data_IF_404409284688
#
_entry.id   IF_404409284688
#
_cell.length_a   1.000
_cell.length_b   1.000
_cell.length_c   1.000
_cell.angle_alpha   90.00
_cell.angle_beta   90.00
_cell.angle_gamma   90.00
#
_symmetry.space_group_name_H-M   'P 1'
#
loop_
_entity.id
_entity.type
_entity.pdbx_description
1 polymer ?
#
# COMPACT_ATOMS: atom_id res chain seq x y z
N UNK A 1 -21.57 10.82 -7.94
CA UNK A 1 -20.37 10.34 -8.94
C UNK A 1 -20.70 9.27 -9.16
N UNK A 2 -20.02 7.87 -9.87
CA UNK A 2 -19.89 7.31 -10.26
C UNK A 2 -18.82 6.87 -9.66
N UNK A 3 -18.65 5.18 -9.05
CA UNK A 3 -17.38 4.79 -8.57
C UNK A 3 -16.47 4.96 -9.45
N UNK A 4 -15.05 5.06 -9.73
CA UNK A 4 -13.90 4.96 -10.40
C UNK A 4 -13.87 3.93 -10.97
N UNK A 5 -13.68 2.71 -11.15
CA UNK A 5 -13.03 1.63 -10.88
C UNK A 5 -11.23 1.43 -11.59
N UNK A 6 -10.63 1.78 -10.63
CA UNK A 6 -9.37 1.47 -10.99
C UNK A 6 -8.53 0.14 -10.97
N UNK A 7 -8.05 -0.23 -11.98
CA UNK A 7 -7.66 -1.63 -11.97
C UNK A 7 -6.23 -2.12 -10.61
N UNK A 8 -6.43 -2.98 -10.15
CA UNK A 8 -5.80 -3.63 -9.32
C UNK A 8 -4.46 -4.12 -9.71
N UNK A 9 -3.07 -3.29 -9.20
CA UNK A 9 -2.34 -3.44 -9.59
C UNK A 9 -1.38 -3.67 -8.32
N UNK A 10 -0.35 -4.60 -8.87
CA UNK A 10 0.86 -4.39 -7.42
C UNK A 10 1.50 -3.38 -6.92
N UNK A 11 0.63 -1.93 -7.29
CA UNK A 11 1.09 -0.44 -6.63
C UNK A 11 0.27 0.30 -6.64
N UNK A 12 0.04 1.11 -5.68
CA UNK A 12 -0.84 2.13 -5.60
C UNK A 12 -0.13 3.61 -4.91
N UNK A 13 -0.80 4.67 -5.83
CA UNK A 13 0.28 6.19 -5.55
C UNK A 13 -0.59 6.81 -4.65
N UNK A 14 -0.04 7.54 -3.67
CA UNK A 14 -1.09 7.62 -2.47
C UNK A 14 -0.88 9.93 -2.84
N UNK A 15 0.03 10.23 -3.96
CA UNK A 15 -0.38 11.30 -4.36
C UNK A 15 -1.63 11.99 -4.73
N UNK A 16 -2.22 11.15 -4.92
CA UNK A 16 -3.62 11.43 -5.58
C UNK A 16 -4.84 11.22 -4.66
N UNK A 17 -4.09 11.16 -3.37
CA UNK A 17 -5.43 10.69 -2.52
C UNK A 17 -5.36 11.74 -0.87
N UNK A 18 -6.33 11.77 -0.63
CA UNK A 18 -6.27 12.92 0.42
C UNK A 18 -5.78 11.94 2.06
N UNK A 19 -5.19 12.63 2.91
CA UNK A 19 -4.00 11.91 3.69
C UNK A 19 -5.13 11.12 4.79
N UNK A 20 -6.48 12.02 4.91
CA UNK A 20 -7.45 11.16 5.94
C UNK A 20 -8.24 9.74 5.03
N UNK A 21 -8.10 9.61 3.64
CA UNK A 21 -8.90 8.88 3.02
C UNK A 21 -7.56 7.31 2.73
N UNK A 22 -6.51 7.53 3.40
CA UNK A 22 -5.21 6.40 2.98
C UNK A 22 -5.33 5.36 3.44
N UNK A 23 -5.80 5.25 4.96
CA UNK A 23 -6.09 4.39 5.96
C UNK A 23 -7.38 3.21 5.33
N UNK A 24 -8.39 3.96 4.98
CA UNK A 24 -9.63 3.15 4.28
C UNK A 24 -9.39 2.65 3.48
N UNK A 25 -8.44 3.81 2.19
CA UNK A 25 -8.32 3.22 1.21
C UNK A 25 -7.21 1.70 1.25
N UNK A 26 -6.08 1.71 2.11
CA UNK A 26 -5.36 0.71 1.91
C UNK A 26 -5.85 -0.64 2.44
N UNK A 27 -6.71 -0.57 3.01
CA UNK A 27 -7.78 -1.27 3.57
C UNK A 27 -8.32 -2.41 2.61
N UNK A 28 -9.13 -1.44 1.88
CA UNK A 28 -9.85 -1.93 0.69
C UNK A 28 -8.94 -2.48 -0.29
N UNK A 29 -8.00 -1.68 -0.89
CA UNK A 29 -6.95 -1.81 -1.84
C UNK A 29 -6.49 -3.41 -1.56
N UNK A 30 -5.60 -3.42 -0.28
CA UNK A 30 -5.09 -4.61 0.39
C UNK A 30 -6.08 -5.99 -0.09
N UNK A 31 -7.08 -5.55 0.34
CA UNK A 31 -8.01 -7.16 0.43
C UNK A 31 -8.65 -7.23 -1.21
N UNK A 32 -8.59 -6.43 -2.21
CA UNK A 32 -8.93 -6.51 -3.92
C UNK A 32 -7.58 -7.18 -4.02
N UNK A 33 -5.89 -6.66 -3.13
CA UNK A 33 -4.77 -7.40 -4.37
C UNK A 33 -4.72 -8.95 -3.71
N UNK A 34 -5.13 -9.21 -2.45
CA UNK A 34 -5.49 -10.50 -2.10
C UNK A 34 -6.36 -11.21 -2.91
N UNK A 35 -7.23 -10.94 -3.44
CA UNK A 35 -8.95 -11.57 -3.56
C UNK A 35 -7.90 -11.87 -5.37
N UNK A 36 -7.16 -10.94 -6.16
CA UNK A 36 -6.53 -11.11 -7.03
C UNK A 36 -5.25 -11.61 -7.53
N UNK A 37 -4.55 -12.37 -6.34
CA UNK A 37 -3.58 -13.48 -6.13
C UNK A 37 -2.31 -12.38 -6.12
N UNK A 38 -2.24 -10.71 -5.85
CA UNK A 38 -1.33 -9.76 -5.43
C UNK A 38 -1.13 -9.42 -4.15
N UNK A 39 0.16 -10.53 -3.87
CA UNK A 39 0.80 -10.09 -2.68
C UNK A 39 1.78 -9.17 -2.38
N UNK A 40 2.33 -9.31 -3.09
CA UNK A 40 3.65 -7.98 -2.76
C UNK A 40 2.89 -6.57 -3.68
N UNK A 41 2.65 -5.58 -2.49
CA UNK A 41 2.53 -4.56 -3.56
C UNK A 41 3.32 -3.49 -2.72
N UNK A 42 3.32 -2.44 -3.57
CA UNK A 42 4.16 -0.91 -3.33
C UNK A 42 3.34 0.27 -3.08
N UNK A 43 3.62 0.89 -2.13
CA UNK A 43 2.65 1.59 -2.27
C UNK A 43 3.47 3.38 -2.06
N UNK A 44 3.37 4.01 -2.94
CA UNK A 44 4.14 4.88 -2.95
C UNK A 44 3.86 6.49 -2.89
N UNK A 45 4.41 6.78 -1.41
CA UNK A 45 4.03 7.84 -0.58
C UNK A 45 4.52 9.01 -0.96
N UNK A 46 5.94 9.00 -1.93
CA UNK A 46 6.90 10.28 -2.47
C UNK A 46 8.04 10.26 -1.58
N UNK A 47 8.87 11.27 -1.69
CA UNK A 47 9.78 11.45 -1.06
C UNK A 47 9.96 12.19 -0.05
N UNK A 48 9.16 13.73 -0.24
CA UNK A 48 8.92 14.82 0.59
C UNK A 48 9.70 15.09 1.77
N UNK A 49 9.34 15.49 2.77
CA UNK A 49 9.70 15.56 4.13
C UNK A 49 10.05 14.27 5.28
N UNK A 50 9.59 12.71 4.52
CA UNK A 50 9.43 11.46 4.39
C UNK A 50 7.94 11.79 6.07
N UNK A 51 7.18 12.33 6.05
CA UNK A 51 6.36 12.97 6.74
C UNK A 51 4.87 11.86 6.35
N UNK A 52 4.16 11.82 4.90
CA UNK A 52 3.41 10.94 4.80
C UNK A 52 4.26 9.25 4.88
N UNK A 53 5.25 9.02 4.85
CA UNK A 53 5.97 8.10 4.31
C UNK A 53 5.89 7.38 6.31
N UNK A 54 5.86 8.19 7.31
CA UNK A 54 5.87 7.92 8.42
C UNK A 54 4.60 7.64 9.05
N UNK A 55 3.49 8.21 8.72
CA UNK A 55 2.09 8.06 8.61
C UNK A 55 1.84 6.27 8.09
N UNK A 56 2.09 6.60 6.69
CA UNK A 56 1.84 5.33 6.21
C UNK A 56 2.40 4.19 6.91
N UNK A 57 3.98 3.89 7.02
CA UNK A 57 4.96 3.22 7.77
C UNK A 57 4.12 2.56 8.69
N UNK A 58 3.27 3.19 10.35
CA UNK A 58 2.98 3.17 11.26
C UNK A 58 1.60 2.48 11.26
N UNK A 59 0.96 3.08 9.84
CA UNK A 59 -0.74 2.25 9.72
C UNK A 59 -0.09 0.91 8.85
N UNK A 60 0.54 0.74 8.09
CA UNK A 60 1.03 -0.37 7.67
C UNK A 60 1.33 -1.36 8.95
N UNK A 61 2.03 -1.54 9.36
CA UNK A 61 2.63 -1.58 10.95
C UNK A 61 0.99 -2.69 11.87
N UNK A 62 0.49 -1.42 11.19
CA UNK A 62 -0.90 -1.99 12.31
C UNK A 62 -1.82 -3.17 11.98
N UNK A 63 -1.62 -3.05 9.67
CA UNK A 63 -2.35 -3.72 9.71
C UNK A 63 -2.56 -5.06 9.71
N UNK A 64 -3.66 -5.96 10.40
CA UNK A 64 -3.72 -7.16 10.10
C UNK A 64 -3.51 -8.14 8.65
N UNK A 65 -3.64 -7.38 7.77
CA UNK A 65 -3.70 -8.08 5.91
C UNK A 65 -1.89 -8.01 5.78
N UNK A 66 -0.84 -6.94 6.79
CA UNK A 66 0.35 -6.81 6.17
C UNK A 66 1.40 -7.91 7.00
N UNK A 67 2.20 -8.71 6.27
CA UNK A 67 3.11 -10.06 6.86
C UNK A 67 4.95 -9.04 6.94
N UNK A 68 4.95 -8.43 5.74
CA UNK A 68 6.53 -7.30 6.17
C UNK A 68 6.19 -6.34 5.03
N UNK A 69 7.26 -5.58 5.79
CA UNK A 69 7.15 -4.38 5.05
C UNK A 69 8.50 -3.77 5.04
N UNK A 70 9.25 -3.45 3.42
CA UNK A 70 10.42 -2.89 3.78
C UNK A 70 10.26 -1.33 2.54
N UNK A 71 11.54 -0.75 2.62
CA UNK A 71 11.91 0.30 2.04
C UNK A 71 11.93 -0.06 0.49
N UNK A 72 11.52 0.50 -0.71
CA UNK A 72 11.57 -0.09 -2.23
C UNK A 72 12.94 0.18 -2.30
N UNK A 73 13.56 -1.00 -3.37
CA UNK A 73 14.33 -0.32 -3.85
C UNK A 73 14.69 0.65 -4.64
N UNK A 74 16.05 1.24 -4.63
CA UNK A 74 16.16 2.55 -5.22
C UNK A 74 15.76 2.62 -7.00
N UNK A 75 16.13 1.78 -7.76
CA UNK A 75 15.32 2.06 -9.55
C UNK A 75 13.62 1.36 -9.10
N UNK A 76 12.90 1.15 -8.28
CA UNK A 76 11.49 1.21 -7.73
C UNK A 76 10.94 2.07 -7.21
N UNK A 77 11.89 3.45 -6.52
CA UNK A 77 11.02 4.56 -6.19
C UNK A 77 11.83 5.00 -4.87
N UNK A 78 12.88 3.83 -4.54
CA UNK A 78 13.57 4.32 -3.22
C UNK A 78 12.93 4.46 -1.89
N UNK A 79 13.27 4.92 -0.82
CA UNK A 79 12.60 6.08 0.43
C UNK A 79 11.69 6.49 -0.33
N UNK A 80 11.05 6.82 -1.07
CA UNK A 80 9.92 7.61 -1.85
C UNK A 80 8.79 6.44 -1.75
N UNK A 81 9.08 4.99 -1.53
CA UNK A 81 7.86 3.95 -1.79
C UNK A 81 8.17 2.65 -0.64
N UNK A 82 7.46 1.82 -0.29
CA UNK A 82 7.38 0.87 0.51
C UNK A 82 6.63 -0.38 0.22
N UNK A 83 7.28 -1.54 0.11
CA UNK A 83 7.15 -2.93 -0.71
C UNK A 83 6.51 -3.64 0.45
N UNK A 84 5.42 -3.85 0.56
CA UNK A 84 4.93 -4.58 1.49
C UNK A 84 4.11 -5.65 0.84
N UNK A 85 4.70 -7.28 1.60
CA UNK A 85 4.06 -8.12 1.82
C UNK A 85 2.68 -8.48 2.48
N UNK A 86 1.61 -9.01 1.64
CA UNK A 86 0.81 -8.91 1.77
C UNK A 86 0.37 -10.75 2.55
N UNK A 87 -0.11 -11.36 3.63
CA UNK A 87 -0.82 -12.32 3.90
C UNK A 87 -2.25 -13.03 3.11
N UNK A 88 -0.92 -14.50 2.56
CA UNK A 88 -1.32 -15.44 1.84
C UNK A 88 -2.40 -15.77 2.57
N UNK A 89 -4.03 -16.22 2.59
CA UNK A 89 -4.79 -16.73 3.60
C UNK A 89 -4.48 -17.88 3.19
N UNK A 90 -3.38 -18.71 4.12
CA UNK A 90 -3.67 -19.76 4.44
C UNK A 90 -4.77 -20.80 4.47
N UNK A 91 -5.20 -21.75 3.79
CA UNK A 91 -6.44 -22.38 3.25
C UNK A 91 -6.47 -22.95 4.58
N UNK A 92 -8.20 -22.60 5.28
CA UNK A 92 -8.04 -22.87 6.34
C UNK A 92 -8.91 -24.54 6.43
#
# INVERSE_FOLDING_TARGET
MKPVKIPIEDFIDLHTFRPEEVSDLLIVYFEECIKNGIFTVRVIHGKGKGLLKKGVVELLKKSPLVESLKDAPMESGGWGATIVELKKEENA
#
